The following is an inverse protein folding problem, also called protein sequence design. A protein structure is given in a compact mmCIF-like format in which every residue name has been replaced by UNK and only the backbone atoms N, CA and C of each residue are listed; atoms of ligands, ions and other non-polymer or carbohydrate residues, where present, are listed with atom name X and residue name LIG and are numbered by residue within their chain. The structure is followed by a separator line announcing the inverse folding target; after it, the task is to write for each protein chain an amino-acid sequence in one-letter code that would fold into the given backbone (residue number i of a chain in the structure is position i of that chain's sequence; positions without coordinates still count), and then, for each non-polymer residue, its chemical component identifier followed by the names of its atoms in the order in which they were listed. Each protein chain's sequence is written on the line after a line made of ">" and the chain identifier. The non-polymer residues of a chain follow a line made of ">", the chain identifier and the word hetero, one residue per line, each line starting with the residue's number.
data_IF_920552399759
#
_entry.id   IF_920552399759
#
_cell.length_a   1.000
_cell.length_b   1.000
_cell.length_c   1.000
_cell.angle_alpha   90.00
_cell.angle_beta   90.00
_cell.angle_gamma   90.00
#
_symmetry.space_group_name_H-M   'P 1'
#
loop_
_entity.id
_entity.type
_entity.pdbx_description
1 polymer ?
#
# COMPACT_ATOMS: atom_id res chain seq x y z
N UNK A 1 -15.76 -27.16 20.90
CA UNK A 1 -15.16 -26.32 20.70
C UNK A 1 -13.84 -26.52 20.83
N UNK A 2 -13.21 -26.33 19.43
CA UNK A 2 -11.61 -26.78 19.63
C UNK A 2 -11.02 -25.16 19.60
N UNK A 3 -10.62 -24.99 20.84
CA UNK A 3 -9.16 -23.61 20.58
C UNK A 3 -8.77 -23.13 19.37
N UNK A 4 -8.71 -22.09 18.71
CA UNK A 4 -8.48 -21.68 17.51
C UNK A 4 -7.41 -21.34 17.54
N UNK A 5 -6.31 -22.17 16.92
CA UNK A 5 -4.64 -22.24 17.22
C UNK A 5 -4.31 -20.75 16.37
N UNK A 6 -4.07 -20.07 17.38
CA UNK A 6 -3.32 -18.39 16.94
C UNK A 6 -2.34 -18.41 15.92
N UNK A 7 -2.29 -18.15 14.89
CA UNK A 7 -0.89 -17.93 13.56
C UNK A 7 0.10 -17.15 14.83
N UNK A 8 1.54 -18.28 14.33
CA UNK A 8 2.63 -17.76 14.82
C UNK A 8 3.26 -16.54 14.23
N UNK A 9 3.17 -16.34 12.69
CA UNK A 9 3.59 -15.58 11.82
C UNK A 9 2.48 -15.30 10.43
N UNK A 10 3.07 -14.02 10.59
CA UNK A 10 1.71 -13.48 9.63
C UNK A 10 2.95 -12.94 8.09
N UNK A 11 2.71 -12.74 6.93
CA UNK A 11 2.35 -12.36 5.88
C UNK A 11 2.08 -11.32 5.26
N UNK A 12 2.46 -10.35 4.84
CA UNK A 12 1.81 -8.87 4.33
C UNK A 12 2.48 -9.00 2.80
N UNK A 13 1.50 -8.70 1.87
CA UNK A 13 1.69 -9.17 0.43
C UNK A 13 0.88 -7.64 0.29
N UNK A 14 1.79 -6.42 -0.18
CA UNK A 14 1.54 -5.56 -1.15
C UNK A 14 1.81 -5.68 -2.58
N UNK A 15 0.71 -5.10 -3.18
CA UNK A 15 0.59 -5.21 -5.11
C UNK A 15 0.03 -4.05 -5.82
N UNK A 16 1.65 -3.52 -5.95
CA UNK A 16 1.66 -2.23 -6.65
C UNK A 16 0.91 -1.47 -7.57
N UNK A 17 0.20 -0.68 -7.65
CA UNK A 17 -0.35 -0.09 -8.73
C UNK A 17 -1.59 -1.14 -9.13
N UNK A 18 -2.17 -1.71 -8.24
CA UNK A 18 -3.06 -2.81 -8.42
C UNK A 18 -4.91 -1.81 -8.52
N UNK A 19 -5.24 -2.38 -9.49
CA UNK A 19 -6.80 -1.50 -9.46
C UNK A 19 -7.78 -2.44 -9.33
N UNK A 20 -8.49 -2.46 -8.34
CA UNK A 20 -9.44 -3.55 -7.20
C UNK A 20 -10.27 -3.56 -9.10
N UNK A 21 -11.02 -2.95 -9.69
CA UNK A 21 -11.81 -3.23 -10.74
C UNK A 21 -11.49 -4.08 -12.14
N UNK A 22 -10.01 -3.99 -12.13
CA UNK A 22 -9.27 -5.03 -12.71
C UNK A 22 -9.59 -6.41 -12.24
N UNK A 23 -9.19 -6.52 -11.12
CA UNK A 23 -9.15 -7.80 -10.44
C UNK A 23 -10.59 -8.48 -10.38
N UNK A 24 -11.41 -7.61 -9.87
CA UNK A 24 -12.96 -8.07 -9.90
C UNK A 24 -13.42 -8.38 -11.57
N UNK A 25 -13.34 -7.54 -12.75
CA UNK A 25 -13.18 -8.53 -13.81
C UNK A 25 -12.06 -9.48 -14.28
N UNK A 26 -11.07 -9.40 -13.78
CA UNK A 26 -10.63 -10.80 -13.98
C UNK A 26 -10.84 -12.41 -13.01
N UNK A 27 -11.39 -11.90 -11.76
CA UNK A 27 -12.09 -13.02 -11.46
C UNK A 27 -13.02 -13.43 -12.19
N UNK A 28 -14.43 -12.47 -12.75
CA UNK A 28 -15.59 -13.10 -13.41
C UNK A 28 -15.00 -13.48 -14.40
N UNK A 29 -13.75 -13.09 -15.05
CA UNK A 29 -13.43 -13.88 -16.78
C UNK A 29 -12.59 -15.27 -15.89
N UNK A 30 -12.51 -15.78 -14.84
CA UNK A 30 -12.33 -17.21 -14.20
C UNK A 30 -10.32 -16.88 -14.40
N UNK A 31 -9.74 -15.64 -14.96
CA UNK A 31 -8.41 -15.18 -14.82
C UNK A 31 -7.42 -15.24 -13.63
N UNK A 32 -8.40 -15.18 -12.21
CA UNK A 32 -7.66 -15.21 -11.07
C UNK A 32 -8.42 -16.03 -10.14
N UNK A 33 -7.83 -17.44 -10.15
CA UNK A 33 -8.70 -18.35 -9.65
C UNK A 33 -8.49 -18.34 -8.01
N UNK A 34 -6.91 -17.75 -7.77
CA UNK A 34 -6.67 -18.17 -6.36
C UNK A 34 -6.81 -16.75 -5.94
N UNK A 35 -6.68 -15.53 -6.52
CA UNK A 35 -7.68 -14.14 -5.35
C UNK A 35 -9.15 -14.27 -5.34
N UNK A 36 -9.77 -14.89 -6.22
CA UNK A 36 -10.87 -15.27 -6.03
C UNK A 36 -11.42 -16.31 -5.10
N UNK A 37 -10.39 -17.45 -4.62
CA UNK A 37 -10.61 -17.97 -3.20
C UNK A 37 -10.38 -17.74 -2.23
N UNK A 38 -9.02 -16.84 -2.18
CA UNK A 38 -8.94 -16.09 -1.23
C UNK A 38 -9.95 -14.95 -0.55
N UNK A 39 -10.81 -14.47 -1.63
CA UNK A 39 -11.70 -13.42 -1.84
C UNK A 39 -13.06 -14.34 -0.86
N UNK A 40 -13.55 -15.32 -1.09
CA UNK A 40 -14.95 -16.11 -1.04
C UNK A 40 -13.98 -17.18 0.72
N UNK A 41 -13.11 -17.27 0.58
CA UNK A 41 -12.49 -17.82 2.11
C UNK A 41 -12.24 -16.70 3.22
N UNK A 42 -12.28 -15.80 3.34
CA UNK A 42 -11.60 -14.29 3.77
C UNK A 42 -12.41 -13.49 3.97
N UNK A 43 -12.07 -11.90 3.84
CA UNK A 43 -12.24 -11.09 4.51
C UNK A 43 -12.02 -9.76 3.63
N UNK A 44 -12.77 -8.68 2.66
CA UNK A 44 -12.05 -8.21 1.64
C UNK A 44 -13.10 -6.91 2.05
N UNK A 45 -12.26 -5.26 1.97
CA UNK A 45 -12.43 -3.96 1.82
C UNK A 45 -11.86 -2.94 1.35
N UNK A 46 -12.17 -2.11 1.11
CA UNK A 46 -11.97 -1.15 0.45
C UNK A 46 -11.18 -0.56 1.23
N UNK A 47 -10.14 0.17 0.92
CA UNK A 47 -9.21 0.84 1.68
C UNK A 47 -9.07 2.76 1.15
N UNK A 48 -9.31 3.86 2.15
CA UNK A 48 -8.55 5.04 1.32
C UNK A 48 -6.88 4.76 1.40
N UNK A 49 -6.55 5.50 0.33
CA UNK A 49 -4.93 4.83 0.02
C UNK A 49 -4.66 6.43 0.62
N UNK A 50 -3.16 6.41 0.69
CA UNK A 50 -2.31 7.45 1.89
C UNK A 50 -2.28 8.94 0.49
N UNK A 51 -2.65 9.86 1.24
CA UNK A 51 -2.61 11.51 0.19
C UNK A 51 -0.83 12.18 0.49
N UNK A 52 -0.75 12.08 -0.73
CA UNK A 52 -0.70 11.84 -1.78
C UNK A 52 -0.61 10.08 -2.06
N UNK A 53 -1.38 9.77 -2.92
CA UNK A 53 -1.49 8.06 -3.60
C UNK A 53 0.12 7.49 -4.12
N UNK A 54 1.01 8.08 -3.89
CA UNK A 54 2.29 7.80 -4.24
C UNK A 54 3.29 6.54 -3.67
N UNK A 55 3.42 5.46 -4.20
CA UNK A 55 4.50 4.41 -4.18
C UNK A 55 5.16 4.83 -2.23
N UNK A 56 5.78 5.57 -2.36
CA UNK A 56 6.92 5.71 -1.50
C UNK A 56 6.15 6.31 0.22
N UNK A 57 5.49 6.78 0.06
CA UNK A 57 4.35 7.31 1.07
C UNK A 57 3.17 6.13 1.26
N UNK A 58 2.78 5.71 0.35
CA UNK A 58 1.81 4.16 0.98
C UNK A 58 2.54 3.65 1.63
N UNK A 59 3.47 3.05 0.81
CA UNK A 59 4.70 1.49 1.60
C UNK A 59 5.43 2.13 2.85
N UNK A 60 5.76 3.32 2.86
CA UNK A 60 6.00 3.89 4.60
C UNK A 60 5.20 4.08 5.32
N UNK A 61 3.36 4.19 4.99
CA UNK A 61 2.09 4.06 5.99
C UNK A 61 2.02 3.00 6.35
N UNK A 62 1.84 1.97 5.49
CA UNK A 62 2.12 0.44 5.68
C UNK A 62 2.98 -0.10 6.42
N UNK A 63 4.50 0.26 6.36
CA UNK A 63 5.45 -0.30 7.38
C UNK A 63 5.58 0.03 8.65
N UNK A 64 5.29 1.50 8.48
CA UNK A 64 4.82 2.38 9.82
C UNK A 64 3.78 2.43 10.78
N UNK A 65 2.80 2.11 10.24
CA UNK A 65 1.19 2.79 10.94
C UNK A 65 0.95 3.91 11.42
N UNK A 66 1.62 5.07 10.59
CA UNK A 66 1.71 5.65 10.86
C UNK A 66 1.25 6.84 9.52
N UNK A 67 0.50 7.76 9.92
CA UNK A 67 0.58 8.85 8.26
C UNK A 67 2.05 9.55 7.49
N UNK A 68 2.06 10.07 6.25
CA UNK A 68 3.02 10.77 5.76
C UNK A 68 3.62 11.78 6.45
N UNK A 69 2.90 12.88 7.30
CA UNK A 69 3.29 14.16 8.11
C UNK A 69 3.78 13.63 9.34
N UNK A 70 3.54 12.13 9.61
CA UNK A 70 4.15 12.04 10.99
C UNK A 70 5.85 11.13 10.82
N UNK A 71 5.53 10.75 9.48
CA UNK A 71 7.14 9.40 9.18
C UNK A 71 8.11 10.74 8.54
N UNK A 72 7.56 11.67 7.85
CA UNK A 72 8.39 12.34 7.23
C UNK A 72 8.59 12.13 5.20
N UNK A 73 7.86 10.85 4.96
CA UNK A 73 8.23 10.02 3.85
C UNK A 73 6.96 10.69 2.87
N UNK A 74 7.35 11.88 2.22
CA UNK A 74 5.86 12.86 1.52
C UNK A 74 6.43 12.64 -0.21
N UNK A 75 7.32 12.05 -0.63
CA UNK A 75 7.32 11.45 -2.20
C UNK A 75 9.11 10.88 -2.49
N UNK A 76 9.29 10.70 -3.64
CA UNK A 76 10.42 10.36 -4.00
C UNK A 76 11.49 11.41 -4.29
N UNK A 77 10.62 12.51 -4.76
CA UNK A 77 11.88 14.20 -4.88
C UNK A 77 10.45 15.21 -4.05
N UNK A 78 11.75 16.04 -3.35
CA UNK A 78 10.68 16.60 -2.33
C UNK A 78 11.15 18.48 -2.85
N UNK A 79 10.61 19.26 -2.86
CA UNK A 79 11.00 20.83 -2.78
C UNK A 79 10.74 21.11 -1.86
N UNK A 80 11.09 22.16 -1.23
CA UNK A 80 11.47 22.66 -0.12
C UNK A 80 10.95 24.48 0.08
N UNK A 81 10.40 25.02 0.65
CA UNK A 81 9.57 26.58 0.93
C UNK A 81 10.64 27.03 0.43
N UNK A 82 10.85 28.44 -0.58
CA UNK A 82 12.08 29.53 -0.73
C UNK A 82 12.99 29.16 -1.99
N UNK A 83 12.88 27.53 -2.37
CA UNK A 83 13.78 27.01 -3.55
C UNK A 83 13.10 27.57 -4.68
N UNK A 84 14.00 27.78 -5.90
CA UNK A 84 13.71 27.77 -7.29
C UNK A 84 12.51 26.33 -7.67
N UNK A 85 11.84 26.46 -8.52
CA UNK A 85 10.92 25.48 -8.94
C UNK A 85 11.60 24.33 -9.44
N UNK A 86 12.66 24.92 -10.31
CA UNK A 86 13.89 23.28 -10.18
C UNK A 86 14.24 22.86 -9.76
N UNK A 87 14.57 23.06 -8.46
CA UNK A 87 15.07 22.28 -7.26
C UNK A 87 14.48 21.10 -6.93
N UNK A 88 15.21 20.37 -6.76
CA UNK A 88 14.19 18.70 -5.88
C UNK A 88 15.74 18.22 -5.64
N UNK A 89 14.72 17.67 -3.71
CA UNK A 89 16.00 16.48 -3.01
C UNK A 89 15.27 15.25 -3.40
N UNK A 90 16.44 14.43 -3.00
CA UNK A 90 15.31 12.99 -3.18
C UNK A 90 15.25 12.50 -1.73
N UNK A 91 14.07 12.14 -2.02
CA UNK A 91 13.41 12.07 -0.67
C UNK A 91 13.53 10.28 0.22
N UNK A 92 14.80 10.04 -0.81
CA UNK A 92 15.46 8.60 0.21
C UNK A 92 16.84 9.01 0.42
N UNK A 93 16.79 10.12 0.86
CA UNK A 93 18.15 10.27 1.07
C UNK A 93 17.93 10.53 2.98
N UNK A 94 18.74 9.80 3.39
CA UNK A 94 18.89 9.60 4.89
C UNK A 94 20.10 10.48 5.99
N UNK A 95 20.85 10.79 4.62
CA UNK A 95 22.10 11.99 5.33
C UNK A 95 21.30 13.22 6.55
#
# INVERSE_FOLDING_TARGET
>A
MTARKVAKKAVLIGLDALVPELVHKFMAEGRMPHLQRLQERGFTTEVIPTIPAWTPNGWACVATGANSSTHGIEGFLLHFPGESFTTYHNGFDSR
#
